data_IF_813064782777
#
_entry.id   IF_813064782777
#
_cell.length_a   1.000
_cell.length_b   1.000
_cell.length_c   1.000
_cell.angle_alpha   90.00
_cell.angle_beta   90.00
_cell.angle_gamma   90.00
#
_symmetry.space_group_name_H-M   'P 1'
#
loop_
_entity.id
_entity.type
_entity.pdbx_description
1 polymer ?
#
# COMPACT_ATOMS: atom_id res chain seq x y z
N UNK A 1 4.25 11.85 13.32
CA UNK A 1 4.47 13.64 13.36
C UNK A 1 5.46 13.91 14.33
N UNK A 2 6.42 15.14 13.11
CA UNK A 2 7.48 15.87 14.07
C UNK A 2 6.95 16.61 14.81
N UNK A 3 7.01 16.92 16.34
CA UNK A 3 6.15 17.74 17.39
C UNK A 3 7.66 18.64 18.06
N UNK A 4 7.44 19.74 18.27
CA UNK A 4 6.34 21.17 17.78
C UNK A 4 6.50 21.05 16.13
N UNK A 5 5.91 21.54 15.67
CA UNK A 5 5.95 22.35 14.33
C UNK A 5 6.42 23.33 14.40
N UNK A 6 7.78 23.87 14.65
CA UNK A 6 8.61 25.14 15.03
C UNK A 6 8.81 25.72 13.17
N UNK A 7 8.53 26.69 13.34
CA UNK A 7 9.10 27.81 11.84
C UNK A 7 10.17 28.06 12.19
N UNK A 8 11.06 27.46 12.41
CA UNK A 8 12.56 28.14 12.44
C UNK A 8 13.32 27.96 11.23
N UNK A 9 13.34 28.98 10.23
CA UNK A 9 14.38 28.53 9.53
C UNK A 9 15.58 28.16 9.23
N UNK A 10 16.11 28.15 10.43
CA UNK A 10 17.70 27.25 10.38
C UNK A 10 17.58 25.68 10.70
N UNK A 11 16.01 25.42 10.89
CA UNK A 11 15.49 23.88 11.31
C UNK A 11 15.29 23.15 9.68
N UNK A 12 15.41 22.42 9.79
CA UNK A 12 14.84 21.51 9.04
C UNK A 12 14.23 20.16 9.23
N UNK A 13 12.46 20.39 9.16
CA UNK A 13 11.82 19.66 9.61
C UNK A 13 11.76 18.22 8.51
N UNK A 14 11.82 17.56 8.17
CA UNK A 14 11.44 16.25 7.57
C UNK A 14 10.40 15.59 8.54
N UNK A 15 9.36 15.23 8.35
CA UNK A 15 7.88 14.59 8.68
C UNK A 15 7.10 14.98 8.12
N UNK A 16 5.72 13.88 8.16
CA UNK A 16 4.47 14.00 7.50
C UNK A 16 3.64 15.13 8.90
N UNK A 17 2.46 15.34 8.39
CA UNK A 17 1.13 15.65 8.91
C UNK A 17 0.68 14.01 9.85
N UNK A 18 1.27 13.77 10.48
CA UNK A 18 0.46 12.53 11.28
C UNK A 18 0.12 13.45 12.31
N UNK A 19 -1.43 13.39 12.33
CA UNK A 19 -1.71 13.75 13.82
C UNK A 19 -1.85 12.89 14.54
N UNK A 20 -2.34 13.39 15.81
CA UNK A 20 -2.28 12.47 17.01
C UNK A 20 -2.85 11.12 17.04
N UNK A 21 -2.10 10.43 17.61
CA UNK A 21 -3.12 8.93 18.27
C UNK A 21 -3.38 8.33 17.37
N UNK A 22 -2.82 8.09 16.09
CA UNK A 22 -3.58 6.80 15.35
C UNK A 22 -4.17 7.85 14.05
N UNK A 23 -4.12 9.05 14.00
CA UNK A 23 -4.58 10.16 12.83
C UNK A 23 -3.88 10.11 11.34
N UNK A 24 -4.13 9.19 10.53
CA UNK A 24 -3.79 9.28 9.21
C UNK A 24 -3.02 10.31 8.57
N UNK A 25 -2.46 10.63 7.82
CA UNK A 25 -2.08 11.71 7.07
C UNK A 25 -3.37 11.23 5.93
N UNK A 26 -3.14 12.99 6.25
CA UNK A 26 -4.43 13.93 5.41
C UNK A 26 -3.90 13.42 3.63
N UNK A 27 -2.42 13.49 3.51
CA UNK A 27 -2.24 13.66 1.78
C UNK A 27 -2.26 12.06 1.74
N UNK A 28 -2.48 11.45 2.08
CA UNK A 28 -2.49 9.69 1.57
C UNK A 28 -3.50 9.99 0.49
N UNK A 29 -2.68 8.94 -0.83
CA UNK A 29 -3.87 8.39 -1.85
C UNK A 29 -4.85 7.39 -1.50
N UNK A 30 -4.33 6.26 -0.20
CA UNK A 30 -4.94 5.47 -0.09
C UNK A 30 -4.82 5.01 1.55
N UNK A 31 -5.42 4.65 2.38
CA UNK A 31 -4.89 4.05 3.73
C UNK A 31 -4.59 2.88 3.74
N UNK A 32 -4.33 2.32 4.53
CA UNK A 32 -3.04 1.22 4.38
C UNK A 32 -4.79 -0.02 4.71
N UNK A 33 -4.25 -1.03 3.75
CA UNK A 33 -5.78 -2.30 4.11
C UNK A 33 -4.96 -3.49 4.18
N UNK A 34 -5.88 -4.58 4.57
CA UNK A 34 -5.85 -5.62 4.69
C UNK A 34 -6.98 -6.47 3.64
N UNK A 35 -6.43 -7.04 3.06
CA UNK A 35 -7.37 -7.68 2.32
C UNK A 35 -7.09 -9.30 2.07
N UNK A 36 -8.12 -9.89 3.00
CA UNK A 36 -8.50 -11.67 3.29
C UNK A 36 -9.83 -12.10 3.26
N UNK A 37 -9.89 -13.43 3.25
CA UNK A 37 -11.16 -14.75 2.89
C UNK A 37 -10.90 -14.71 4.02
N UNK A 38 -10.49 -14.57 4.92
CA UNK A 38 -10.22 -15.18 6.65
C UNK A 38 -11.73 -13.96 7.11
N UNK A 39 -12.66 -14.54 7.56
CA UNK A 39 -14.13 -13.43 8.04
C UNK A 39 -13.54 -13.06 9.70
N UNK A 40 -12.83 -13.48 10.42
CA UNK A 40 -12.24 -13.56 11.89
C UNK A 40 -11.28 -12.40 12.05
N UNK A 41 -10.69 -11.96 10.72
CA UNK A 41 -9.44 -10.84 10.54
C UNK A 41 -10.73 -9.31 10.73
N UNK A 42 -10.64 -8.72 11.73
CA UNK A 42 -11.58 -7.68 11.88
C UNK A 42 -11.40 -6.82 11.08
N UNK A 43 -11.93 -5.98 10.98
CA UNK A 43 -11.53 -4.45 10.51
C UNK A 43 -11.28 -4.88 8.53
N UNK A 44 -10.75 -6.01 7.99
CA UNK A 44 -10.08 -6.09 7.01
C UNK A 44 -11.35 -5.72 5.49
N UNK A 45 -10.67 -6.08 4.69
CA UNK A 45 -11.35 -5.85 3.39
C UNK A 45 -12.03 -7.38 3.57
N UNK A 46 -13.01 -7.42 2.50
CA UNK A 46 -13.29 -9.10 2.55
C UNK A 46 -12.88 -9.13 1.25
N UNK A 47 -12.10 -10.12 0.42
CA UNK A 47 -12.17 -10.64 -1.21
C UNK A 47 -12.76 -12.01 -1.20
N UNK A 48 -13.05 -12.32 -2.29
CA UNK A 48 -13.76 -13.70 -3.01
C UNK A 48 -12.57 -14.09 -3.66
N UNK A 49 -12.40 -15.08 -4.07
CA UNK A 49 -11.46 -16.22 -5.11
C UNK A 49 -12.88 -16.82 -5.52
N UNK A 50 -12.27 -16.72 -7.17
CA UNK A 50 -12.85 -17.32 -8.64
C UNK A 50 -12.09 -17.20 -9.01
N UNK A 51 -12.50 -18.64 -10.37
CA UNK A 51 -11.76 -19.04 -11.14
C UNK A 51 -11.52 -17.72 -12.13
N UNK A 52 -10.02 -17.72 -12.37
CA UNK A 52 -9.74 -16.58 -13.73
C UNK A 52 -10.10 -16.46 -14.70
N UNK A 53 -10.75 -15.42 -15.41
CA UNK A 53 -11.48 -15.70 -16.56
C UNK A 53 -10.99 -14.76 -17.52
N UNK A 54 -10.47 -14.89 -18.91
CA UNK A 54 -10.46 -13.58 -19.75
C UNK A 54 -8.92 -13.27 -19.33
N UNK A 55 -7.95 -13.31 -19.10
CA UNK A 55 -6.94 -13.17 -18.72
C UNK A 55 -5.67 -13.64 -19.71
N UNK A 56 -4.68 -12.23 -19.80
CA UNK A 56 -4.11 -12.76 -21.59
C UNK A 56 -2.69 -12.80 -20.45
N UNK A 57 -1.34 -12.80 -21.47
CA UNK A 57 -0.03 -12.58 -21.47
C UNK A 57 0.48 -13.58 -19.94
N UNK A 58 -0.16 -15.11 -19.47
CA UNK A 58 -0.56 -15.30 -18.09
C UNK A 58 0.95 -16.30 -18.41
N UNK A 59 2.19 -16.07 -17.38
CA UNK A 59 3.06 -17.35 -17.19
C UNK A 59 2.45 -18.68 -17.31
N UNK A 60 4.10 -19.30 -17.46
CA UNK A 60 3.31 -20.99 -17.37
C UNK A 60 2.54 -21.54 -15.97
N UNK A 61 1.67 -22.01 -16.03
CA UNK A 61 0.95 -22.72 -14.45
C UNK A 61 0.99 -24.14 -14.99
N UNK A 62 0.93 -24.72 -13.38
CA UNK A 62 0.44 -26.30 -13.25
C UNK A 62 -0.60 -26.30 -12.75
N UNK A 63 -1.68 -25.79 -12.97
CA UNK A 63 -3.27 -25.57 -12.63
C UNK A 63 -4.35 -24.79 -13.11
N UNK A 64 -5.51 -24.48 -13.31
CA UNK A 64 -6.35 -23.83 -13.41
C UNK A 64 -5.99 -22.36 -12.62
N UNK A 65 -5.91 -21.01 -12.54
CA UNK A 65 -5.93 -20.02 -11.75
C UNK A 65 -6.66 -19.30 -11.55
N UNK A 66 -7.42 -18.96 -9.92
CA UNK A 66 -7.71 -18.13 -9.50
C UNK A 66 -8.08 -16.62 -9.84
N UNK A 67 -8.83 -15.65 -10.01
CA UNK A 67 -8.86 -14.96 -9.84
C UNK A 67 -9.45 -14.00 -8.55
N UNK A 68 -8.93 -12.85 -7.84
CA UNK A 68 -9.15 -11.96 -6.76
C UNK A 68 -9.19 -10.71 -7.05
N UNK A 69 -10.06 -9.59 -6.65
CA UNK A 69 -9.81 -7.94 -6.68
C UNK A 69 -9.52 -7.23 -5.29
N UNK A 70 -8.82 -6.54 -5.65
CA UNK A 70 -8.68 -5.89 -4.46
C UNK A 70 -8.56 -4.26 -4.65
N UNK A 71 -9.90 -4.50 -4.02
CA UNK A 71 -10.34 -2.72 -4.42
C UNK A 71 -9.83 -1.59 -3.25
N UNK A 72 -9.24 -1.26 -4.02
CA UNK A 72 -8.51 0.34 -2.73
C UNK A 72 -9.26 1.50 -2.72
N UNK A 73 -9.68 1.91 -1.94
CA UNK A 73 -10.70 3.41 -2.02
C UNK A 73 -9.54 4.43 -2.04
N UNK A 74 -9.77 5.50 -2.89
CA UNK A 74 -8.95 6.67 -3.17
C UNK A 74 -9.38 7.55 -2.36
N UNK A 75 -8.58 8.41 -1.44
CA UNK A 75 -9.47 9.02 -0.82
C UNK A 75 -9.76 10.57 -1.63
N UNK A 76 -10.67 11.10 -1.10
CA UNK A 76 -11.13 12.21 -1.64
C UNK A 76 -9.96 13.78 -1.31
N UNK A 77 -10.30 14.30 -2.56
CA UNK A 77 -9.37 15.69 -2.02
C UNK A 77 -9.43 16.35 -0.47
N UNK A 78 -9.04 16.93 -0.31
CA UNK A 78 -9.20 17.29 1.29
C UNK A 78 -8.88 19.34 1.32
N UNK A 79 -9.56 19.92 1.62
CA UNK A 79 -9.39 21.37 1.73
C UNK A 79 -8.91 21.34 3.21
N UNK A 80 -7.64 21.80 3.65
CA UNK A 80 -6.84 21.68 4.71
C UNK A 80 -7.83 22.73 5.53
N UNK A 81 -8.70 22.60 6.22
CA UNK A 81 -9.31 23.73 7.02
C UNK A 81 -8.43 23.32 8.63
N UNK A 82 -7.75 24.32 9.35
CA UNK A 82 -7.19 25.10 10.07
C UNK A 82 -6.47 23.84 11.15
N UNK A 83 -5.06 23.45 11.84
CA UNK A 83 -4.14 23.43 12.68
C UNK A 83 -4.93 21.73 13.38
N UNK A 84 -4.49 20.79 13.40
CA UNK A 84 -4.32 19.60 13.77
C UNK A 84 -5.36 18.75 12.63
N UNK A 85 -5.32 18.52 11.13
CA UNK A 85 -6.25 17.35 11.21
C UNK A 85 -7.95 17.51 11.37
N UNK A 86 -8.59 18.16 12.21
CA UNK A 86 -9.99 18.27 12.88
C UNK A 86 -10.39 19.53 11.91
N UNK A 87 -10.71 19.27 11.09
CA UNK A 87 -11.29 20.37 10.21
C UNK A 87 -11.49 19.98 8.47
N UNK A 88 -10.67 19.11 8.05
CA UNK A 88 -10.64 18.91 6.62
C UNK A 88 -12.02 18.53 6.29
N UNK A 89 -12.24 19.21 4.86
CA UNK A 89 -13.43 19.02 4.26
C UNK A 89 -13.32 18.27 2.97
N UNK A 90 -13.51 17.11 3.08
CA UNK A 90 -13.89 16.12 1.48
C UNK A 90 -14.23 17.58 0.43
N UNK A 91 -13.67 17.91 -0.43
CA UNK A 91 -13.80 18.13 -1.56
C UNK A 91 -13.88 17.41 -3.06
N UNK A 92 -13.98 16.11 -2.68
CA UNK A 92 -14.48 15.28 -3.85
C UNK A 92 -14.98 14.13 -3.36
N UNK A 93 -15.56 13.50 -4.59
CA UNK A 93 -15.99 11.80 -4.11
C UNK A 93 -14.88 11.06 -3.97
N UNK A 94 -15.34 10.06 -3.00
CA UNK A 94 -13.99 8.84 -2.86
C UNK A 94 -14.19 8.37 -4.36
N UNK A 95 -13.18 7.11 -4.66
CA UNK A 95 -13.35 6.52 -6.12
C UNK A 95 -12.64 5.49 -5.49
N UNK A 96 -12.82 4.01 -6.08
CA UNK A 96 -12.42 2.92 -6.12
C UNK A 96 -11.49 2.39 -7.46
N UNK A 97 -9.89 2.48 -7.30
CA UNK A 97 -9.07 1.60 -7.86
C UNK A 97 -8.85 0.47 -7.50
N UNK A 98 -8.81 -0.40 -8.77
CA UNK A 98 -9.02 -2.03 -8.92
C UNK A 98 -7.32 -2.55 -9.08
N UNK A 99 -7.04 -3.39 -8.22
CA UNK A 99 -6.17 -4.32 -8.74
C UNK A 99 -6.52 -6.11 -8.94
N UNK A 100 -5.76 -6.42 -10.04
CA UNK A 100 -6.36 -7.75 -9.89
C UNK A 100 -5.52 -8.71 -9.54
N UNK A 101 -5.75 -9.43 -8.73
CA UNK A 101 -5.19 -11.14 -8.23
C UNK A 101 -4.81 -12.19 -9.16
N UNK A 102 -3.78 -13.03 -9.74
CA UNK A 102 -4.21 -14.14 -10.00
C UNK A 102 -3.33 -15.02 -9.47
N UNK A 103 -4.11 -16.16 -8.66
CA UNK A 103 -3.46 -16.82 -7.53
C UNK A 103 -3.34 -18.16 -8.63
N UNK A 104 -1.78 -18.67 -8.74
CA UNK A 104 -1.30 -19.27 -9.27
C UNK A 104 -0.30 -21.02 -8.97
N UNK A 105 -0.45 -21.54 -9.68
CA UNK A 105 0.68 -22.55 -9.18
C UNK A 105 2.05 -22.63 -10.21
N UNK A 106 3.39 -22.63 -10.21
CA UNK A 106 3.95 -22.58 -11.01
C UNK A 106 4.65 -23.31 -11.95
N UNK A 107 4.92 -24.59 -11.37
CA UNK A 107 4.86 -26.05 -11.82
C UNK A 107 3.75 -27.00 -11.50
N UNK A 108 3.53 -28.16 -12.92
CA UNK A 108 2.94 -28.48 -12.23
C UNK A 108 3.97 -29.94 -11.33
N UNK A 109 2.82 -30.15 -10.18
CA UNK A 109 3.40 -31.21 -9.29
C UNK A 109 3.60 -30.86 -7.85
N UNK A 110 3.63 -29.13 -8.04
CA UNK A 110 3.86 -28.62 -6.55
C UNK A 110 2.72 -29.09 -5.45
N UNK A 111 2.94 -28.30 -4.06
CA UNK A 111 1.76 -29.05 -3.39
C UNK A 111 0.77 -27.93 -3.16
N UNK A 112 0.40 -27.26 -3.91
CA UNK A 112 -1.06 -26.44 -4.45
C UNK A 112 -0.46 -24.84 -5.44
N UNK A 113 -1.58 -23.81 -4.49
CA UNK A 113 -1.18 -22.28 -5.09
C UNK A 113 -0.03 -21.96 -4.14
N UNK A 114 0.64 -21.46 -5.15
CA UNK A 114 1.94 -20.44 -4.14
C UNK A 114 2.26 -19.42 -4.62
N UNK A 115 1.38 -18.32 -5.60
CA UNK A 115 1.77 -17.37 -6.44
C UNK A 115 0.60 -16.81 -6.41
N UNK A 116 1.09 -15.35 -5.85
CA UNK A 116 0.04 -14.21 -6.34
C UNK A 116 0.43 -12.81 -7.57
N UNK A 117 0.41 -12.94 -8.58
CA UNK A 117 0.13 -12.36 -9.31
C UNK A 117 -0.48 -10.72 -9.46
N UNK A 118 -0.16 -9.74 -8.77
CA UNK A 118 -1.29 -9.06 -8.60
C UNK A 118 -0.66 -7.88 -9.98
N UNK A 119 -2.03 -7.09 -10.74
CA UNK A 119 -2.18 -6.18 -12.16
C UNK A 119 -3.05 -5.36 -11.85
N UNK A 120 -2.80 -4.37 -12.55
CA UNK A 120 -3.52 -3.11 -12.92
C UNK A 120 -5.09 -4.25 -13.70
N UNK A 121 -5.07 -4.71 -14.66
CA UNK A 121 -5.70 -5.30 -15.72
C UNK A 121 -5.83 -6.64 -15.65
N UNK A 122 -6.57 -7.65 -16.21
CA UNK A 122 -6.42 -9.22 -16.60
C UNK A 122 -5.55 -9.13 -17.82
N UNK A 123 -4.01 -8.69 -17.14
CA UNK A 123 -3.26 -8.90 -18.47
C UNK A 123 -1.86 -9.55 -17.83
N UNK A 124 -1.27 -10.05 -17.37
CA UNK A 124 0.00 -10.64 -17.09
C UNK A 124 0.83 -10.09 -17.28
N UNK A 125 1.14 -8.97 -18.71
CA UNK A 125 2.08 -8.37 -18.77
C UNK A 125 2.00 -6.69 -18.17
N UNK A 126 1.50 -6.65 -17.47
CA UNK A 126 1.14 -5.60 -16.48
C UNK A 126 1.02 -5.64 -14.90
N UNK A 127 1.60 -6.32 -14.83
CA UNK A 127 2.13 -7.22 -13.32
C UNK A 127 2.78 -5.61 -12.48
N UNK A 128 2.03 -5.54 -11.31
CA UNK A 128 2.99 -4.91 -10.58
C UNK A 128 3.93 -5.53 -9.66
N UNK A 129 3.27 -6.60 -9.40
CA UNK A 129 4.09 -7.44 -8.32
C UNK A 129 3.25 -9.13 -8.93
N UNK A 130 4.51 -9.95 -8.01
CA UNK A 130 4.25 -10.93 -8.47
C UNK A 130 4.73 -12.01 -6.91
N UNK A 131 4.03 -12.17 -6.33
CA UNK A 131 4.65 -12.93 -4.64
C UNK A 131 4.05 -14.12 -4.23
N UNK A 132 5.25 -14.55 -2.92
CA UNK A 132 4.92 -15.95 -2.26
C UNK A 132 4.13 -15.37 -1.12
N UNK A 133 3.93 -16.15 -0.25
CA UNK A 133 3.87 -16.13 0.93
C UNK A 133 5.12 -15.61 2.12
N UNK A 134 4.77 -14.17 2.74
CA UNK A 134 5.84 -13.88 3.21
C UNK A 134 6.48 -12.80 2.77
N UNK A 135 6.96 -12.75 1.41
CA UNK A 135 7.39 -11.56 0.21
C UNK A 135 6.52 -10.62 0.20
N UNK A 136 7.56 -9.64 0.49
CA UNK A 136 6.81 -8.14 -0.02
C UNK A 136 7.21 -7.67 -1.40
N UNK A 137 6.47 -6.87 -1.82
CA UNK A 137 6.45 -6.54 -3.55
C UNK A 137 7.75 -5.47 -3.04
N UNK A 138 8.28 -4.78 -4.35
CA UNK A 138 8.71 -3.86 -4.46
C UNK A 138 8.13 -2.59 -3.98
N UNK A 139 8.52 -0.96 -4.06
CA UNK A 139 7.70 -0.35 -4.36
C UNK A 139 7.19 -0.23 -5.42
N UNK A 140 5.55 -0.21 -5.17
CA UNK A 140 4.53 0.13 -6.32
C UNK A 140 4.59 1.78 -6.51
N UNK A 141 5.26 2.30 -7.57
CA UNK A 141 4.41 3.60 -8.27
C UNK A 141 3.27 3.18 -9.13
N UNK A 142 2.42 4.26 -8.96
CA UNK A 142 1.29 4.00 -9.77
C UNK A 142 0.31 5.60 -9.49
N UNK A 143 -0.60 5.94 -10.64
CA UNK A 143 -0.99 6.82 -10.41
C UNK A 143 -2.48 6.94 -10.32
N UNK A 144 -3.16 7.49 -9.53
CA UNK A 144 -5.00 7.19 -9.29
C UNK A 144 -5.34 8.90 -9.42
N UNK A 145 -6.46 8.97 -9.64
CA UNK A 145 -7.47 9.70 -9.76
C UNK A 145 -8.12 10.32 -8.34
N UNK A 146 -7.62 11.38 -7.87
CA UNK A 146 -7.85 12.29 -6.70
C UNK A 146 -9.15 13.22 -7.16
N UNK A 147 -9.89 13.43 -6.93
CA UNK A 147 -10.78 14.52 -7.56
C UNK A 147 -10.93 14.90 -8.70
N UNK A 148 -10.54 15.52 -9.23
CA UNK A 148 -10.07 15.68 -11.01
C UNK A 148 -8.43 15.88 -10.91
N UNK A 149 -7.75 15.72 -10.33
CA UNK A 149 -6.39 15.31 -10.57
C UNK A 149 -5.90 14.21 -10.39
N UNK A 150 -5.13 14.05 -11.15
CA UNK A 150 -4.14 12.33 -11.57
C UNK A 150 -2.82 12.82 -10.36
N UNK A 151 -3.08 12.27 -9.53
CA UNK A 151 -1.55 11.54 -8.16
C UNK A 151 -1.21 10.74 -8.27
N UNK A 152 0.46 10.70 -8.32
CA UNK A 152 1.32 9.62 -7.87
C UNK A 152 1.10 9.12 -7.12
N UNK A 153 0.90 7.82 -6.65
CA UNK A 153 1.55 6.85 -5.34
C UNK A 153 2.32 6.11 -5.35
N UNK A 154 3.06 5.81 -4.27
CA UNK A 154 3.95 4.64 -3.81
C UNK A 154 3.52 3.84 -2.70
N UNK A 155 3.40 2.38 -2.60
CA UNK A 155 3.28 1.62 -1.59
C UNK A 155 3.55 0.21 -1.74
N UNK A 156 3.84 -0.92 -0.64
CA UNK A 156 3.77 -2.08 -1.35
C UNK A 156 2.97 -3.10 -0.43
N UNK A 157 3.04 -4.24 -1.37
CA UNK A 157 2.14 -4.92 -0.47
C UNK A 157 2.99 -6.40 -0.28
N UNK A 158 2.33 -6.94 1.10
CA UNK A 158 2.69 -8.03 1.38
C UNK A 158 2.09 -9.16 0.85
N UNK A 159 2.33 -10.26 0.97
CA UNK A 159 1.28 -11.31 0.87
C UNK A 159 1.66 -11.99 2.42
N UNK A 160 0.65 -12.02 2.96
CA UNK A 160 0.99 -12.62 4.59
C UNK A 160 0.74 -14.35 4.60
N UNK A 161 -0.45 -14.48 3.68
CA UNK A 161 -0.88 -16.16 3.83
C UNK A 161 -1.80 -16.30 2.29
N UNK A 162 -1.16 -17.21 1.76
CA UNK A 162 -1.68 -18.12 0.80
C UNK A 162 -2.24 -19.72 1.04
N UNK A 163 -3.36 -20.04 1.27
CA UNK A 163 -3.61 -21.35 1.50
C UNK A 163 -3.35 -22.57 0.22
N UNK A 164 -2.23 -23.76 -0.19
CA UNK A 164 -2.17 -24.34 -0.99
C UNK A 164 -3.64 -25.17 -1.57
N UNK A 165 -4.76 -25.26 -0.91
CA UNK A 165 -5.93 -25.36 -2.07
C UNK A 165 -6.60 -23.88 -2.38
N UNK A 166 -6.38 -22.82 -2.41
CA UNK A 166 -6.69 -21.50 -2.80
C UNK A 166 -7.75 -21.38 -1.82
N UNK A 167 -8.24 -21.53 -0.97
CA UNK A 167 -9.47 -20.67 -0.20
C UNK A 167 -9.21 -19.47 1.01
N UNK A 168 -7.97 -19.56 1.59
CA UNK A 168 -6.98 -19.02 2.20
C UNK A 168 -6.10 -17.51 1.66
N UNK A 169 -6.51 -16.18 1.80
CA UNK A 169 -5.46 -15.29 1.08
C UNK A 169 -5.69 -13.91 2.29
N UNK A 170 -4.29 -13.72 2.34
CA UNK A 170 -4.09 -12.53 3.22
C UNK A 170 -2.96 -11.53 2.80
N UNK A 171 -3.67 -10.26 2.10
CA UNK A 171 -3.14 -9.03 1.57
C UNK A 171 -2.57 -8.18 2.20
N UNK A 172 -1.53 -7.59 2.82
CA UNK A 172 -1.12 -6.58 3.16
C UNK A 172 -1.01 -5.48 2.31
N UNK A 173 -1.57 -4.18 2.31
CA UNK A 173 -1.20 -3.73 1.70
C UNK A 173 -0.91 -2.11 2.19
N UNK A 174 0.23 -1.51 2.53
CA UNK A 174 1.09 -0.23 2.85
C UNK A 174 -0.12 0.86 2.64
N UNK A 175 0.35 1.97 3.58
CA UNK A 175 0.00 3.27 3.28
C UNK A 175 0.35 4.10 2.00
N UNK A 176 -0.36 4.51 1.21
CA UNK A 176 0.17 4.81 -0.35
C UNK A 176 0.17 6.36 -0.43
N UNK A 177 1.37 6.47 -0.15
CA UNK A 177 1.63 8.23 0.19
C UNK A 177 2.04 8.69 -1.63
N UNK A 178 1.51 9.98 -1.25
CA UNK A 178 2.16 10.93 -2.70
C UNK A 178 3.49 10.75 -3.30
N UNK A 179 3.79 10.57 -3.84
CA UNK A 179 5.07 10.60 -4.70
C UNK A 179 5.32 10.80 -6.08
N UNK A 180 6.56 11.64 -6.31
CA UNK A 180 7.60 11.97 -5.67
C UNK A 180 6.86 12.93 -4.27
N UNK A 181 7.84 12.84 -3.26
CA UNK A 181 7.39 13.86 -1.50
C UNK A 181 7.24 15.32 -1.36
N UNK A 182 6.92 16.11 -2.58
CA UNK A 182 6.30 17.04 -2.82
C UNK A 182 5.50 17.80 -2.05
N UNK A 183 4.89 16.88 -1.49
CA UNK A 183 3.96 17.54 -0.09
C UNK A 183 4.13 17.31 1.06
N UNK A 184 5.53 16.49 1.27
CA UNK A 184 6.42 16.58 2.62
C UNK A 184 7.41 17.38 2.73
N UNK A 185 7.51 18.01 1.64
CA UNK A 185 8.82 19.23 2.23
C UNK A 185 8.15 20.50 1.90
N UNK A 186 8.60 21.56 2.37
CA UNK A 186 8.67 23.16 2.29
C UNK A 186 9.01 23.31 0.84
N UNK A 187 10.40 22.72 0.28
CA UNK A 187 11.23 22.75 -0.68
C UNK A 187 10.65 21.83 -2.01
N UNK A 188 10.40 22.33 -3.13
CA UNK A 188 10.33 21.10 -4.23
C UNK A 188 11.86 20.33 -4.12
N UNK A 189 12.34 21.39 -4.69
CA UNK A 189 13.82 20.58 -5.11
C UNK A 189 14.33 19.21 -3.90
N UNK A 190 13.90 20.04 -2.72
CA UNK A 190 14.26 18.76 -1.91
C UNK A 190 13.60 17.86 -1.65
N UNK A 191 12.19 18.05 -2.06
CA UNK A 191 11.49 16.41 -2.38
C UNK A 191 11.36 15.45 -3.41
N UNK A 192 12.55 16.14 -4.28
CA UNK A 192 12.79 15.57 -5.61
C UNK A 192 14.10 14.77 -5.31
N UNK A 193 15.25 15.63 -5.00
CA UNK A 193 16.63 14.96 -4.57
C UNK A 193 16.39 13.65 -3.14
N UNK A 194 15.41 13.64 -2.32
CA UNK A 194 15.37 12.98 -1.39
C UNK A 194 14.55 11.90 -2.18
N UNK A 195 13.36 12.11 -3.26
CA UNK A 195 12.39 10.90 -3.59
C UNK A 195 13.60 10.16 -5.05
N UNK A 196 14.59 10.97 -5.20
CA UNK A 196 15.69 10.44 -6.46
C UNK A 196 16.56 9.28 -5.64
N UNK A 197 17.26 10.00 -4.31
CA UNK A 197 18.08 9.20 -3.53
C UNK A 197 17.91 8.46 -2.52
N UNK A 198 16.97 8.78 -2.08
CA UNK A 198 16.24 7.69 -0.62
C UNK A 198 14.66 6.81 -1.25
N UNK A 199 13.97 7.66 -1.85
CA UNK A 199 12.61 6.65 -2.68
C UNK A 199 11.71 7.10 -1.60
N UNK A 200 10.52 6.23 -1.64
CA UNK A 200 9.53 6.06 -1.17
C UNK A 200 9.75 5.80 0.81
N UNK A 201 9.16 6.08 1.30
CA UNK A 201 9.39 5.89 2.74
C UNK A 201 7.60 5.28 3.50
N UNK A 202 7.80 4.16 4.67
CA UNK A 202 6.58 3.84 5.08
C UNK A 202 6.73 4.76 6.50
N UNK A 203 5.63 5.96 6.00
CA UNK A 203 5.38 7.02 7.21
C UNK A 203 4.46 6.19 8.33
N UNK A 204 3.59 5.68 8.24
CA UNK A 204 2.97 4.81 9.12
C UNK A 204 3.44 3.57 9.22
N UNK A 205 3.79 3.47 10.74
CA UNK A 205 4.25 2.26 11.66
C UNK A 205 3.77 2.24 12.80
N UNK A 206 2.36 2.24 12.78
CA UNK A 206 1.61 1.84 13.93
C UNK A 206 1.08 0.88 14.51
N UNK A 207 1.13 0.55 15.45
CA UNK A 207 1.00 -1.43 16.02
C UNK A 207 -0.01 -1.80 15.67
N UNK A 208 -1.39 -0.85 15.59
CA UNK A 208 -2.46 -1.31 15.39
C UNK A 208 -2.90 -2.21 14.24
N UNK A 209 -1.97 -2.37 12.73
CA UNK A 209 -2.71 -3.23 12.00
C UNK A 209 -1.87 -4.46 13.07
N UNK A 210 -1.30 -4.59 13.38
CA UNK A 210 -0.75 -5.89 14.48
C UNK A 210 -1.81 -6.57 15.25
N UNK A 211 -2.04 -5.44 16.01
CA UNK A 211 -3.57 -5.26 17.03
C UNK A 211 -5.18 -6.15 16.51
N UNK A 212 -4.55 -5.74 15.34
CA UNK A 212 -6.24 -6.21 14.23
C UNK A 212 -6.23 -7.00 13.62
N UNK A 213 -4.51 -7.85 13.62
CA UNK A 213 -4.56 -9.10 13.17
C UNK A 213 -4.62 -9.51 11.63
N UNK A 214 -3.85 -7.70 11.03
CA UNK A 214 -3.89 -7.50 9.62
C UNK A 214 -1.92 -8.15 9.14
N UNK A 215 -1.29 -8.06 10.17
CA UNK A 215 -0.24 -8.34 10.13
C UNK A 215 1.20 -9.10 11.09
N UNK A 216 1.87 -9.62 10.75
CA UNK A 216 2.34 -10.38 12.17
C UNK A 216 3.48 -9.50 12.74
N UNK A 217 3.72 -10.30 14.24
CA UNK A 217 4.97 -9.62 14.90
C UNK A 217 6.30 -9.42 14.25
N UNK A 218 6.30 -10.10 12.74
CA UNK A 218 7.49 -9.94 12.20
C UNK A 218 7.43 -9.16 10.92
N UNK A 219 6.24 -9.15 10.75
CA UNK A 219 5.85 -8.06 9.35
C UNK A 219 5.93 -6.66 9.86
N UNK A 220 5.48 -6.37 11.59
CA UNK A 220 5.19 -5.14 12.10
C UNK A 220 7.14 -4.80 12.38
N UNK A 221 8.35 -5.59 12.15
CA UNK A 221 9.50 -5.14 12.39
C UNK A 221 9.89 -5.19 11.41
N UNK A 222 9.84 -5.55 10.21
CA UNK A 222 9.93 -5.45 8.61
C UNK A 222 9.81 -4.00 8.17
N UNK A 223 8.29 -3.37 9.18
CA UNK A 223 8.07 -2.18 8.73
C UNK A 223 8.95 -0.97 9.53
N UNK A 224 9.09 -1.48 10.65
CA UNK A 224 10.48 -0.88 11.42
C UNK A 224 11.38 -0.58 10.96
N UNK A 225 12.07 -1.84 10.10
CA UNK A 225 13.64 -1.71 9.62
C UNK A 225 13.46 -1.15 7.92
N UNK A 226 12.16 -1.29 7.84
CA UNK A 226 12.77 -0.26 6.52
C UNK A 226 12.19 1.24 6.70
N UNK A 227 11.27 1.31 7.54
CA UNK A 227 11.18 3.38 7.84
C UNK A 227 12.77 3.38 8.77
N UNK A 228 13.08 2.98 9.58
CA UNK A 228 14.87 3.44 9.98
C UNK A 228 15.84 2.96 9.02
N UNK A 229 15.34 2.41 8.04
CA UNK A 229 16.57 2.27 6.92
C UNK A 229 16.74 3.81 6.39
N UNK A 230 15.12 4.10 5.64
CA UNK A 230 14.80 5.17 5.07
C UNK A 230 15.68 6.11 5.90
N UNK A 231 15.44 6.53 7.28
CA UNK A 231 15.88 7.70 7.99
C UNK A 231 17.65 7.86 8.19
N UNK A 232 18.18 6.46 8.00
CA UNK A 232 19.22 6.38 7.83
C UNK A 232 19.97 6.74 6.55
N UNK A 233 19.31 6.67 5.76
CA UNK A 233 19.49 7.25 4.23
C UNK A 233 19.15 8.71 3.80
N UNK A 234 18.16 9.25 4.57
CA UNK A 234 17.86 10.62 4.68
C UNK A 234 18.45 11.67 5.29
N UNK A 235 19.80 10.90 6.32
CA UNK A 235 20.32 11.98 7.36
C UNK A 235 21.63 12.30 6.76
#
# INVERSE_FOLDING_TARGET
GTWPPRANPNVMQVGGIAGYGGIQNDHDISRTRCFTTDPAVGRATRVTLSPAVGWRNLPAMGSEPLEVRFEVEVLPSVEIGTYYGLGGRATSERRIHTYYGLIYQSEAGSSGYERLLISASRDGSQAVATLSPGEWSDWICDTFVVGDEIRSGAFKFKLLQLSPDGQQIKLYMSQNHPFPLREYTLHEELAEALSDQVGPIFEDTIQFYRLWGWIDDRTQLEIYEQHTDWLKRSA
#
